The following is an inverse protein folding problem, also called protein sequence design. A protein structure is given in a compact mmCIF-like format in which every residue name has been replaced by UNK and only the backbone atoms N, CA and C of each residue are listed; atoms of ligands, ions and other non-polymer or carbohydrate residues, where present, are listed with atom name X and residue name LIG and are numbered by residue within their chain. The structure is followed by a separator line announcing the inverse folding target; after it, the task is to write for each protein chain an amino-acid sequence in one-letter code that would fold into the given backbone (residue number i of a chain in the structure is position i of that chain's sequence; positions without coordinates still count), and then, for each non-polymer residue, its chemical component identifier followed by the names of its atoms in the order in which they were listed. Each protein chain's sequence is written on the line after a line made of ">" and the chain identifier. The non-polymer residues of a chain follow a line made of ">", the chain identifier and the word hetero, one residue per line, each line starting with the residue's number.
data_IF_218186262924
#
_entry.id   IF_218186262924
#
_cell.length_a   1.000
_cell.length_b   1.000
_cell.length_c   1.000
_cell.angle_alpha   90.00
_cell.angle_beta   90.00
_cell.angle_gamma   90.00
#
_symmetry.space_group_name_H-M   'P 1'
#
loop_
_entity.id
_entity.type
_entity.pdbx_description
1 polymer ?
#
# COMPACT_ATOMS: atom_id res chain seq x y z
N UNK A 1 18.46 -50.58 14.33
CA UNK A 1 17.53 -49.68 13.10
C UNK A 1 17.36 -48.09 13.85
N UNK A 2 18.28 -47.21 13.81
CA UNK A 2 18.07 -45.84 14.57
C UNK A 2 17.05 -44.87 13.61
N UNK A 3 16.22 -44.71 13.97
CA UNK A 3 15.23 -43.54 13.37
C UNK A 3 16.07 -42.38 13.46
N UNK A 4 16.37 -41.44 12.61
CA UNK A 4 17.74 -40.10 12.78
C UNK A 4 15.82 -39.21 12.59
N UNK A 5 15.64 -38.43 14.15
CA UNK A 5 14.85 -37.49 14.25
C UNK A 5 15.20 -36.44 13.42
N UNK A 6 14.62 -35.83 12.50
CA UNK A 6 15.14 -34.66 11.89
C UNK A 6 14.51 -33.42 12.45
N UNK A 7 15.63 -32.69 13.16
CA UNK A 7 15.17 -31.60 13.86
C UNK A 7 14.90 -30.32 12.85
N UNK A 8 13.91 -29.96 13.04
CA UNK A 8 13.52 -28.22 12.51
C UNK A 8 14.34 -27.55 13.13
N UNK A 9 14.36 -26.75 11.74
CA UNK A 9 15.03 -25.18 11.88
C UNK A 9 13.91 -24.21 12.87
N UNK A 10 14.65 -23.54 13.41
CA UNK A 10 13.89 -22.64 15.13
C UNK A 10 13.64 -21.50 13.21
N UNK A 11 12.41 -21.08 13.97
CA UNK A 11 11.54 -19.58 13.21
C UNK A 11 12.55 -18.66 13.48
N UNK A 12 13.33 -17.83 12.70
CA UNK A 12 14.03 -16.85 13.00
C UNK A 12 12.40 -15.75 13.48
N UNK A 13 12.26 -15.74 14.73
CA UNK A 13 11.19 -14.41 15.10
C UNK A 13 12.08 -13.53 15.43
N UNK A 14 12.48 -12.24 14.30
CA UNK A 14 13.05 -11.03 14.71
C UNK A 14 12.90 -10.56 16.11
N UNK A 15 13.49 -10.68 16.74
CA UNK A 15 13.71 -10.02 18.55
C UNK A 15 13.35 -8.77 18.61
N UNK A 16 12.63 -7.54 19.49
CA UNK A 16 12.66 -6.49 19.54
C UNK A 16 14.00 -5.67 19.54
N UNK A 17 14.83 -6.07 20.14
CA UNK A 17 16.44 -5.76 19.89
C UNK A 17 17.15 -5.95 17.97
N UNK A 18 16.65 -6.93 17.67
CA UNK A 18 16.98 -6.93 16.39
C UNK A 18 16.53 -5.97 15.33
N UNK A 19 15.34 -5.97 15.37
CA UNK A 19 14.18 -4.60 15.47
C UNK A 19 14.80 -3.10 15.21
N UNK A 20 15.22 -3.01 16.36
CA UNK A 20 15.91 -1.74 16.66
C UNK A 20 17.35 -1.56 16.25
N UNK A 21 17.79 -2.52 16.17
CA UNK A 21 19.29 -2.40 15.49
C UNK A 21 19.13 -2.27 13.77
N UNK A 22 18.13 -2.91 13.05
CA UNK A 22 18.14 -2.69 11.94
C UNK A 22 17.53 -0.76 11.45
N UNK A 23 17.08 -0.45 11.92
CA UNK A 23 16.10 0.58 12.30
C UNK A 23 17.48 2.02 12.39
N UNK A 24 18.42 1.49 13.27
CA UNK A 24 19.69 2.18 13.45
C UNK A 24 20.47 2.73 12.52
N UNK A 25 20.48 1.13 11.24
CA UNK A 25 21.42 0.89 10.42
C UNK A 25 21.27 2.46 9.12
N UNK A 26 19.69 2.29 9.16
CA UNK A 26 18.86 3.10 8.14
C UNK A 26 19.06 5.16 8.61
N UNK A 27 19.59 5.18 9.79
CA UNK A 27 20.71 7.02 10.08
C UNK A 27 21.61 7.33 9.72
N UNK A 28 22.88 6.32 9.57
CA UNK A 28 23.66 6.23 9.20
C UNK A 28 24.73 6.76 8.05
N UNK A 29 23.50 6.62 7.00
CA UNK A 29 24.00 6.65 5.58
C UNK A 29 23.75 8.38 5.11
N UNK A 30 23.65 9.12 5.72
CA UNK A 30 23.37 10.61 5.11
C UNK A 30 24.79 11.81 5.24
N UNK A 31 25.57 11.25 5.33
CA UNK A 31 27.05 11.88 5.15
C UNK A 31 28.49 11.47 4.90
N UNK A 32 28.17 11.62 3.53
CA UNK A 32 29.91 11.47 2.44
C UNK A 32 29.41 12.49 1.54
N UNK A 33 30.65 13.58 1.13
CA UNK A 33 30.03 14.63 0.33
C UNK A 33 30.36 14.34 -1.49
N UNK A 34 29.77 14.82 -2.07
CA UNK A 34 29.88 15.04 -3.85
C UNK A 34 31.31 14.84 -4.05
N UNK A 35 31.61 13.70 -4.99
CA UNK A 35 33.06 13.86 -5.71
C UNK A 35 33.14 12.13 -6.15
N UNK A 36 32.77 11.92 -7.29
CA UNK A 36 33.21 10.46 -7.38
C UNK A 36 32.34 9.33 -6.95
N UNK A 37 30.77 9.56 -7.58
CA UNK A 37 29.80 8.83 -6.88
C UNK A 37 28.89 8.01 -7.81
N UNK A 38 29.22 7.68 -9.28
CA UNK A 38 28.11 6.75 -10.38
C UNK A 38 28.37 5.15 -10.11
N UNK A 39 29.61 4.86 -9.92
CA UNK A 39 29.47 3.44 -9.71
C UNK A 39 29.42 2.52 -8.86
N UNK A 40 29.66 2.95 -7.81
CA UNK A 40 29.65 2.69 -6.15
C UNK A 40 28.05 2.71 -5.31
N UNK A 41 27.63 4.18 -5.66
CA UNK A 41 26.48 4.00 -5.39
C UNK A 41 25.30 3.20 -6.40
N UNK A 42 25.41 3.10 -7.58
CA UNK A 42 25.09 2.42 -8.00
C UNK A 42 24.71 0.36 -7.49
N UNK A 43 26.20 0.07 -7.14
CA UNK A 43 26.27 -1.20 -6.17
C UNK A 43 25.48 -1.64 -5.24
N UNK A 44 26.12 -0.24 -4.75
CA UNK A 44 24.85 -0.22 -3.07
C UNK A 44 23.60 0.07 -2.79
N UNK A 45 23.31 0.38 -4.12
CA UNK A 45 21.55 0.35 -3.94
C UNK A 45 20.94 -1.07 -5.01
N UNK A 46 22.11 -1.65 -5.99
CA UNK A 46 21.38 -2.77 -6.17
C UNK A 46 21.90 -3.84 -5.14
N UNK A 47 22.47 -3.76 -4.23
CA UNK A 47 22.64 -4.84 -3.32
C UNK A 47 21.69 -4.49 -2.24
N UNK A 48 20.91 -3.26 -1.55
CA UNK A 48 20.14 -3.14 -0.96
C UNK A 48 18.75 -3.36 -1.18
N UNK A 49 18.62 -3.46 -2.75
CA UNK A 49 17.69 -4.13 -3.60
C UNK A 49 17.03 -5.49 -3.31
N UNK A 50 18.50 -6.42 -3.44
CA UNK A 50 18.99 -7.64 -3.27
C UNK A 50 18.59 -8.06 -1.91
N UNK A 51 18.36 -7.22 -0.68
CA UNK A 51 17.90 -7.71 0.65
C UNK A 51 16.56 -7.21 0.92
N UNK A 52 15.62 -6.84 -0.03
CA UNK A 52 14.16 -6.84 0.39
C UNK A 52 13.74 -7.72 0.74
N UNK A 53 12.25 -8.00 1.51
CA UNK A 53 11.82 -8.59 1.58
C UNK A 53 11.08 -9.40 0.35
N UNK A 54 11.16 -10.97 -0.23
CA UNK A 54 10.65 -11.51 -1.12
C UNK A 54 11.18 -10.98 -2.29
N UNK A 55 12.20 -11.17 -2.56
CA UNK A 55 13.27 -10.42 -3.74
C UNK A 55 13.28 -11.31 -5.12
N UNK A 56 12.49 -10.60 -6.14
CA UNK A 56 12.62 -11.13 -7.52
C UNK A 56 13.46 -10.74 -8.53
N UNK A 57 14.21 -11.18 -8.92
CA UNK A 57 15.03 -10.01 -9.64
C UNK A 57 14.25 -9.72 -11.10
N UNK A 58 13.04 -10.27 -11.37
CA UNK A 58 11.82 -9.94 -12.56
C UNK A 58 10.57 -9.30 -12.36
N UNK A 59 11.07 -8.60 -11.04
CA UNK A 59 9.88 -7.79 -9.79
C UNK A 59 10.85 -6.28 -10.03
N UNK A 60 10.59 -5.08 -10.65
CA UNK A 60 10.88 -3.42 -10.36
C UNK A 60 10.76 -3.67 -8.64
N UNK A 61 12.01 -2.79 -8.12
CA UNK A 61 11.54 -2.14 -6.43
C UNK A 61 12.10 -0.67 -6.69
N UNK A 62 11.28 -0.10 -5.92
CA UNK A 62 11.51 1.27 -6.09
C UNK A 62 11.46 2.03 -4.47
N UNK A 63 12.34 2.73 -4.13
CA UNK A 63 12.51 3.14 -2.79
C UNK A 63 11.32 3.61 -2.04
N UNK A 64 10.67 3.58 -1.23
CA UNK A 64 9.54 4.27 -0.44
C UNK A 64 10.24 5.76 0.72
N UNK A 65 11.07 6.29 -0.53
CA UNK A 65 11.25 7.42 0.28
C UNK A 65 12.42 7.40 1.25
N UNK A 66 12.45 8.12 2.58
CA UNK A 66 13.26 8.32 3.58
C UNK A 66 13.11 7.22 4.01
N UNK A 67 12.01 6.17 4.21
CA UNK A 67 12.24 4.95 5.34
C UNK A 67 13.14 4.22 4.79
N UNK A 68 13.90 4.23 3.22
CA UNK A 68 14.78 3.19 2.89
C UNK A 68 14.79 2.02 2.37
N UNK A 69 13.47 1.69 2.32
CA UNK A 69 12.80 0.06 2.76
C UNK A 69 12.74 0.53 0.81
N UNK A 70 13.08 -1.00 0.58
CA UNK A 70 12.60 -1.18 -0.87
C UNK A 70 11.24 -2.27 -1.84
N UNK A 71 10.60 -0.96 -1.87
CA UNK A 71 8.62 -1.98 -2.16
C UNK A 71 8.69 -2.51 -3.98
N UNK A 72 8.16 -3.45 -4.06
CA UNK A 72 7.80 -3.89 -5.26
C UNK A 72 6.96 -2.61 -6.19
N UNK A 73 7.06 -2.63 -7.17
CA UNK A 73 6.65 -1.30 -8.42
C UNK A 73 4.86 -1.48 -7.95
N UNK A 74 4.62 -2.66 -8.06
CA UNK A 74 2.87 -2.83 -7.18
C UNK A 74 2.43 -3.37 -6.06
N UNK A 75 1.96 -2.93 -5.36
CA UNK A 75 1.75 -3.59 -4.29
C UNK A 75 0.22 -4.54 -3.76
N UNK A 76 0.11 -5.35 -3.09
CA UNK A 76 -1.55 -5.74 -2.59
C UNK A 76 -2.19 -4.98 -1.55
N UNK A 77 -3.06 -4.47 -1.91
CA UNK A 77 -4.01 -3.63 -1.48
C UNK A 77 -5.40 -4.34 -0.77
N UNK A 78 -6.06 -4.18 0.13
CA UNK A 78 -7.06 -4.69 0.72
C UNK A 78 -8.39 -4.01 -0.30
N UNK A 79 -9.33 -3.88 0.33
CA UNK A 79 -10.39 -3.13 -0.95
C UNK A 79 -10.95 -4.57 -1.84
N UNK A 80 -11.12 -5.84 -1.38
CA UNK A 80 -11.43 -6.82 -2.20
C UNK A 80 -13.29 -7.05 -2.59
N UNK A 81 -13.57 -5.59 -3.01
CA UNK A 81 -14.89 -5.77 -2.94
C UNK A 81 -15.51 -6.86 -4.09
N UNK A 82 -15.00 -7.44 -4.61
CA UNK A 82 -15.55 -8.36 -5.42
C UNK A 82 -15.16 -9.73 -5.52
N UNK A 83 -14.25 -10.00 -4.16
CA UNK A 83 -14.03 -11.52 -3.76
C UNK A 83 -15.38 -12.31 -3.83
N UNK A 84 -16.40 -12.20 -3.49
CA UNK A 84 -17.77 -13.15 -3.19
C UNK A 84 -17.70 -13.88 -5.22
N UNK A 85 -17.11 -13.05 -5.41
CA UNK A 85 -17.19 -14.15 -7.02
C UNK A 85 -16.33 -14.97 -7.03
N UNK A 86 -15.24 -15.04 -6.60
CA UNK A 86 -14.34 -16.23 -6.34
C UNK A 86 -14.67 -16.60 -4.95
N UNK A 87 -15.40 -16.62 -3.85
CA UNK A 87 -15.96 -17.22 -3.03
C UNK A 87 -17.15 -16.50 -2.25
N UNK A 88 -18.78 -16.86 -3.23
CA UNK A 88 -19.79 -16.50 -3.18
C UNK A 88 -20.41 -15.99 -1.68
N UNK A 89 -19.83 -16.68 -0.71
CA UNK A 89 -20.57 -16.48 1.17
C UNK A 89 -18.91 -15.57 1.90
N UNK A 90 -18.32 -14.65 0.80
CA UNK A 90 -17.22 -14.17 1.53
C UNK A 90 -17.42 -13.27 2.58
N UNK A 91 -18.46 -12.30 2.50
CA UNK A 91 -19.48 -11.60 3.16
C UNK A 91 -20.47 -11.90 4.20
N UNK A 92 -20.26 -11.27 5.55
CA UNK A 92 -21.47 -11.96 6.59
C UNK A 92 -22.78 -10.50 6.34
N UNK A 93 -22.64 -9.81 5.70
CA UNK A 93 -22.99 -8.48 5.15
C UNK A 93 -23.55 -8.44 4.70
N UNK A 94 -24.37 -7.10 3.99
CA UNK A 94 -24.74 -6.25 2.49
C UNK A 94 -23.13 -5.14 2.19
N UNK A 95 -22.06 -5.56 3.57
CA UNK A 95 -21.10 -4.55 3.15
C UNK A 95 -20.13 -5.37 2.68
N UNK A 96 -18.99 -5.02 1.57
CA UNK A 96 -17.39 -5.65 1.33
C UNK A 96 -16.57 -5.48 2.48
N UNK A 97 -16.97 -5.10 3.50
CA UNK A 97 -16.17 -4.70 4.75
C UNK A 97 -16.27 -5.99 5.79
N UNK A 98 -17.93 -6.50 5.84
CA UNK A 98 -17.69 -7.20 6.59
C UNK A 98 -17.60 -8.82 6.15
N UNK A 99 -16.28 -9.04 6.02
CA UNK A 99 -15.98 -10.24 5.24
C UNK A 99 -15.79 -11.48 6.48
N UNK A 100 -15.94 -12.91 6.27
CA UNK A 100 -16.27 -13.92 7.40
C UNK A 100 -14.75 -14.33 7.29
N UNK A 101 -14.21 -13.67 8.56
CA UNK A 101 -13.11 -14.13 8.56
C UNK A 101 -13.08 -15.61 9.21
N UNK A 102 -13.58 -16.46 9.51
CA UNK A 102 -14.14 -18.10 9.96
C UNK A 102 -14.05 -18.89 8.69
N UNK A 103 -14.61 -17.97 7.45
CA UNK A 103 -14.93 -18.81 6.09
C UNK A 103 -12.99 -19.45 5.82
N UNK A 104 -12.95 -20.63 5.92
CA UNK A 104 -12.45 -21.66 5.26
C UNK A 104 -11.89 -21.53 3.50
N UNK A 105 -12.95 -21.19 3.01
CA UNK A 105 -12.66 -20.78 1.65
C UNK A 105 -11.62 -19.26 1.61
N UNK A 106 -12.44 -18.17 2.28
CA UNK A 106 -12.00 -17.46 2.06
C UNK A 106 -10.62 -16.86 2.95
N UNK A 107 -10.54 -17.64 3.71
CA UNK A 107 -8.74 -17.84 4.26
C UNK A 107 -8.02 -18.41 3.36
N UNK A 108 -8.49 -19.75 2.20
CA UNK A 108 -7.76 -19.90 1.46
C UNK A 108 -7.24 -18.97 0.40
N UNK A 109 -8.67 -18.39 -0.24
CA UNK A 109 -8.22 -17.26 -1.14
C UNK A 109 -7.41 -15.80 -1.23
N UNK A 110 -7.30 -15.92 0.48
CA UNK A 110 -6.49 -14.69 0.91
C UNK A 110 -4.95 -15.31 1.09
N UNK A 111 -4.82 -16.86 1.27
CA UNK A 111 -3.82 -17.25 1.59
C UNK A 111 -3.32 -17.30 0.23
N UNK A 112 -3.82 -17.48 -0.64
CA UNK A 112 -3.48 -17.82 -2.16
C UNK A 112 -2.87 -17.05 -3.08
N UNK A 113 -3.87 -15.53 -2.69
CA UNK A 113 -3.27 -14.37 -3.05
C UNK A 113 -1.80 -14.06 -2.58
N UNK A 114 -2.01 -13.49 -1.11
CA UNK A 114 -0.64 -13.70 -0.26
C UNK A 114 0.32 -14.23 -1.12
N UNK A 115 0.45 -15.45 -1.00
CA UNK A 115 1.67 -16.81 -1.61
C UNK A 115 2.25 -16.27 -3.26
N UNK A 116 1.24 -16.00 -4.09
CA UNK A 116 1.62 -15.80 -5.43
C UNK A 116 2.09 -14.50 -5.32
N UNK A 117 2.14 -13.53 -4.27
CA UNK A 117 2.31 -12.32 -4.45
C UNK A 117 3.34 -12.63 -3.95
N UNK A 118 4.25 -13.15 -2.80
CA UNK A 118 5.70 -13.46 -2.33
C UNK A 118 6.23 -14.05 -3.22
N UNK A 119 5.90 -15.38 -4.14
CA UNK A 119 6.43 -15.72 -5.30
C UNK A 119 6.61 -14.98 -6.57
N UNK A 120 6.05 -14.08 -6.71
CA UNK A 120 6.13 -13.07 -7.77
C UNK A 120 7.46 -11.66 -7.29
N UNK A 121 7.04 -11.55 -6.22
CA UNK A 121 8.31 -10.36 -5.68
C UNK A 121 7.22 -9.38 -5.14
N UNK A 122 6.06 -9.53 -5.21
CA UNK A 122 5.41 -8.15 -4.30
C UNK A 122 5.52 -8.08 -2.89
N UNK A 123 6.03 -7.61 -2.12
CA UNK A 123 6.50 -7.27 -0.77
C UNK A 123 5.69 -6.32 -0.14
N UNK A 124 4.82 -5.75 -0.39
CA UNK A 124 4.02 -4.64 0.49
C UNK A 124 2.64 -5.10 0.43
N UNK A 125 2.23 -5.21 1.69
CA UNK A 125 0.58 -5.03 1.51
C UNK A 125 0.03 -3.78 2.38
N UNK A 126 -0.78 -3.61 2.02
CA UNK A 126 -1.69 -2.35 2.33
C UNK A 126 -3.34 -2.41 3.39
N UNK A 127 -3.13 -2.50 4.50
CA UNK A 127 -4.59 -2.83 5.23
C UNK A 127 -5.29 -1.98 5.85
N UNK A 128 -6.61 -1.36 5.61
CA UNK A 128 -7.35 -0.41 6.11
C UNK A 128 -8.18 -0.79 6.95
N UNK A 129 -9.06 -1.73 7.05
CA UNK A 129 -9.96 -2.13 7.99
C UNK A 129 -9.43 -3.45 8.94
N UNK A 130 -10.23 -3.70 10.03
CA UNK A 130 -10.17 -4.50 10.42
C UNK A 130 -10.00 -5.94 10.17
N UNK A 131 -11.00 -6.23 9.37
CA UNK A 131 -10.89 -7.75 8.44
C UNK A 131 -9.73 -7.70 7.61
N UNK A 132 -9.37 -6.45 7.04
CA UNK A 132 -8.20 -6.82 6.12
C UNK A 132 -7.02 -6.82 7.01
N UNK A 133 -6.57 -6.36 8.07
CA UNK A 133 -5.62 -6.62 8.92
C UNK A 133 -5.60 -8.09 9.62
N UNK A 134 -6.70 -8.57 9.95
CA UNK A 134 -7.21 -9.75 10.99
C UNK A 134 -6.64 -10.89 9.37
N UNK A 135 -7.48 -10.92 8.02
CA UNK A 135 -7.08 -11.77 7.50
C UNK A 135 -6.01 -11.70 6.57
N UNK A 136 -4.52 -10.64 6.34
CA UNK A 136 -3.77 -10.55 5.89
C UNK A 136 -2.39 -11.02 6.90
N UNK A 137 -2.90 -10.86 8.38
CA UNK A 137 -2.19 -11.30 9.34
C UNK A 137 -1.76 -12.70 9.29
N UNK A 138 -3.20 -13.32 9.44
CA UNK A 138 -3.45 -14.89 9.30
C UNK A 138 -3.14 -15.22 7.87
N UNK A 139 -3.24 -14.85 6.73
CA UNK A 139 -2.04 -15.25 5.88
C UNK A 139 -0.56 -15.31 5.79
N UNK A 140 -0.53 -14.11 6.36
CA UNK A 140 1.45 -14.30 6.82
C UNK A 140 1.53 -14.85 7.98
N UNK A 141 0.77 -15.60 8.30
CA UNK A 141 1.50 -16.28 10.06
C UNK A 141 2.75 -17.18 9.76
N UNK A 142 3.49 -17.62 10.19
CA UNK A 142 5.20 -18.18 10.21
C UNK A 142 5.26 -17.46 8.94
N UNK A 143 5.42 -16.51 8.26
CA UNK A 143 5.82 -16.03 7.28
C UNK A 143 6.38 -14.42 7.12
N UNK A 144 5.78 -13.51 8.13
CA UNK A 144 5.43 -12.14 7.98
C UNK A 144 6.93 -11.28 8.04
N UNK A 145 8.09 -12.32 7.74
CA UNK A 145 8.95 -11.54 7.28
C UNK A 145 9.08 -11.36 5.74
N UNK A 146 8.10 -12.21 5.54
CA UNK A 146 8.07 -12.05 3.69
C UNK A 146 7.90 -10.77 2.99
N UNK A 147 6.27 -10.00 3.74
CA UNK A 147 6.30 -8.82 3.05
C UNK A 147 6.00 -7.53 4.43
N UNK A 148 6.42 -6.57 3.94
CA UNK A 148 5.94 -5.21 4.67
C UNK A 148 4.44 -5.40 4.81
N UNK A 149 4.10 -4.66 6.10
CA UNK A 149 2.22 -4.60 6.04
C UNK A 149 2.35 -3.25 6.68
N UNK A 150 1.87 -2.60 5.71
CA UNK A 150 0.65 -1.33 6.37
C UNK A 150 -0.56 -1.90 6.81
N UNK A 151 -0.81 -0.54 7.92
CA UNK A 151 -1.55 -1.36 9.19
C UNK A 151 -2.54 0.60 8.87
N UNK A 152 -4.11 0.08 9.08
CA UNK A 152 -4.81 1.36 9.35
C UNK A 152 -6.17 0.96 10.23
N UNK A 153 -6.78 1.32 10.60
CA UNK A 153 -8.03 0.58 10.90
C UNK A 153 -9.07 2.09 10.87
N UNK A 154 -9.22 2.30 9.98
CA UNK A 154 -9.90 3.66 9.51
C UNK A 154 -11.43 4.30 10.05
N UNK A 155 -12.24 3.28 10.45
CA UNK A 155 -13.26 3.49 11.32
C UNK A 155 -12.77 3.92 12.80
N UNK A 156 -11.89 3.50 13.37
CA UNK A 156 -11.44 4.00 14.30
C UNK A 156 -9.88 4.58 14.55
N UNK A 157 -10.19 6.04 13.60
CA UNK A 157 -9.24 6.54 13.30
C UNK A 157 -9.43 7.99 12.74
N UNK A 158 -9.20 9.40 12.12
CA UNK A 158 -9.05 10.43 12.19
C UNK A 158 -10.77 10.65 11.93
N UNK A 159 -11.31 9.88 10.69
CA UNK A 159 -12.51 9.82 10.99
C UNK A 159 -13.84 10.18 11.86
N UNK A 160 -13.69 9.12 12.59
CA UNK A 160 -14.59 9.51 13.57
C UNK A 160 -13.71 10.10 14.81
N UNK A 161 -14.93 11.34 15.25
CA UNK A 161 -14.17 12.47 16.45
C UNK A 161 -14.29 11.81 17.58
N UNK A 162 -14.06 10.57 18.02
CA UNK A 162 -14.40 9.86 19.34
C UNK A 162 -12.42 9.39 19.44
N UNK A 163 -11.67 9.18 17.80
CA UNK A 163 -10.71 8.59 17.71
C UNK A 163 -9.47 9.95 17.59
N UNK A 164 -9.89 11.05 17.43
CA UNK A 164 -9.07 12.30 17.22
C UNK A 164 -7.91 12.72 18.27
N UNK A 165 -7.95 11.67 19.42
CA UNK A 165 -6.78 12.00 19.96
C UNK A 165 -5.64 11.11 20.16
N UNK A 166 -4.06 11.93 20.93
CA UNK A 166 -3.29 10.80 20.78
C UNK A 166 -3.25 9.09 21.44
N UNK A 167 -4.45 9.65 22.51
CA UNK A 167 -4.40 8.01 23.29
C UNK A 167 -5.23 7.54 22.86
N UNK A 168 -6.18 7.70 22.25
CA UNK A 168 -7.40 6.95 21.07
C UNK A 168 -6.89 6.65 20.34
N UNK A 169 -5.72 7.08 19.38
CA UNK A 169 -5.25 6.60 17.81
C UNK A 169 -4.17 5.67 18.29
N UNK A 170 -3.32 5.31 19.65
CA UNK A 170 -2.56 4.22 19.89
C UNK A 170 -3.80 3.49 20.65
N UNK A 171 -4.13 3.56 21.33
CA UNK A 171 -5.34 2.62 21.40
C UNK A 171 -5.98 1.89 20.43
N UNK A 172 -6.35 2.47 19.13
CA UNK A 172 -6.87 1.67 17.86
C UNK A 172 -5.76 1.11 17.64
N UNK A 173 -4.34 1.36 17.46
CA UNK A 173 -3.08 0.62 16.89
C UNK A 173 -2.95 -0.53 18.21
N UNK A 174 -2.68 -0.40 19.35
CA UNK A 174 -2.77 -1.58 20.00
C UNK A 174 -3.62 -2.66 19.88
N UNK A 175 -5.33 -2.30 19.92
CA UNK A 175 -6.36 -3.12 19.80
C UNK A 175 -6.40 -3.84 18.19
N UNK A 176 -5.98 -3.17 17.60
CA UNK A 176 -5.76 -3.85 16.32
C UNK A 176 -4.40 -5.03 16.03
N UNK A 177 -3.34 -4.46 16.73
CA UNK A 177 -2.38 -5.64 16.65
C UNK A 177 -2.48 -6.90 17.69
N UNK A 178 -3.39 -6.71 18.27
CA UNK A 178 -3.73 -7.57 19.54
C UNK A 178 -4.83 -8.74 18.92
N UNK A 179 -5.64 -7.89 18.32
CA UNK A 179 -6.30 -8.97 17.62
C UNK A 179 -5.80 -9.53 16.13
N UNK A 180 -5.35 -8.62 15.63
CA UNK A 180 -4.52 -9.84 14.27
C UNK A 180 -2.80 -10.41 14.77
N UNK A 181 -2.42 -10.39 16.45
CA UNK A 181 -1.34 -10.62 16.64
C UNK A 181 -0.40 -10.41 16.37
N UNK A 182 -0.37 -9.30 16.01
CA UNK A 182 1.09 -8.48 15.39
C UNK A 182 1.77 -8.06 16.54
N UNK A 183 3.55 -8.15 16.31
CA UNK A 183 4.35 -7.71 17.35
C UNK A 183 4.86 -6.02 16.96
N UNK A 184 4.43 -5.90 15.80
CA UNK A 184 5.05 -4.47 15.19
C UNK A 184 3.76 -4.49 14.04
N UNK A 185 3.63 -3.05 12.90
CA UNK A 185 3.54 -3.10 11.89
C UNK A 185 4.44 -2.17 11.13
N UNK A 186 5.03 -2.70 9.85
CA UNK A 186 5.82 -2.32 9.13
C UNK A 186 5.66 -0.16 8.86
N UNK A 187 4.36 -0.22 8.48
CA UNK A 187 3.80 1.06 8.16
C UNK A 187 2.31 1.37 9.22
N UNK A 188 2.72 2.15 10.21
CA UNK A 188 1.29 2.72 10.60
C UNK A 188 0.59 4.22 9.69
N UNK A 189 0.04 3.68 8.96
CA UNK A 189 -0.63 5.12 8.06
C UNK A 189 -1.89 5.20 8.03
N UNK A 190 -2.34 6.30 9.22
CA UNK A 190 -3.72 6.41 10.16
C UNK A 190 -4.37 7.65 8.70
N UNK A 191 -6.08 6.62 8.68
CA UNK A 191 -6.48 7.45 7.63
C UNK A 191 -7.30 8.43 7.91
N UNK A 192 -7.41 9.25 7.27
CA UNK A 192 -8.22 10.78 7.77
C UNK A 192 -9.30 10.97 6.88
N UNK A 193 -9.96 12.37 7.14
CA UNK A 193 -11.37 12.54 6.13
C UNK A 193 -10.57 12.67 4.87
N UNK A 194 -11.45 12.22 3.88
CA UNK A 194 -11.24 12.23 2.74
C UNK A 194 -10.65 13.98 1.79
N UNK A 195 -11.35 14.74 2.41
CA UNK A 195 -11.16 16.21 2.53
C UNK A 195 -10.62 16.42 4.25
N UNK A 196 -9.07 15.85 4.48
CA UNK A 196 -8.32 16.11 5.52
C UNK A 196 -8.05 17.55 5.93
N UNK A 197 -8.45 18.61 5.29
CA UNK A 197 -7.80 20.11 5.71
C UNK A 197 -9.68 20.43 6.41
N UNK A 198 -10.44 19.62 6.67
CA UNK A 198 -11.24 19.44 7.50
C UNK A 198 -11.02 19.75 9.23
N UNK A 199 -9.89 18.31 9.55
CA UNK A 199 -9.65 18.28 10.53
C UNK A 199 -9.03 19.42 10.84
N UNK A 200 -8.91 20.23 12.59
CA UNK A 200 -8.47 21.14 12.91
C UNK A 200 -7.07 20.98 13.06
N UNK A 201 -5.99 22.08 13.05
CA UNK A 201 -4.86 22.26 13.36
C UNK A 201 -4.34 21.28 14.83
N UNK A 202 -5.02 21.27 15.56
CA UNK A 202 -4.94 20.58 16.99
C UNK A 202 -5.01 18.98 16.95
N UNK A 203 -5.64 18.18 16.04
CA UNK A 203 -6.53 17.61 15.93
C UNK A 203 -5.18 16.23 14.68
N UNK A 204 -5.00 17.30 14.19
CA UNK A 204 -3.53 16.82 13.16
C UNK A 204 -2.17 16.68 14.09
N UNK A 205 -2.16 17.59 15.46
CA UNK A 205 -1.09 17.96 16.00
C UNK A 205 -0.95 16.55 16.79
N UNK A 206 -2.25 16.08 17.51
CA UNK A 206 -2.67 14.79 18.31
C UNK A 206 -2.65 13.72 17.34
N UNK A 207 -2.65 13.40 15.97
CA UNK A 207 -2.36 12.83 15.10
C UNK A 207 -0.62 12.29 14.64
N UNK A 208 0.04 13.23 14.83
CA UNK A 208 1.12 13.59 14.83
C UNK A 208 2.22 13.05 16.00
N UNK A 209 1.78 13.13 17.30
CA UNK A 209 2.07 12.60 18.14
C UNK A 209 1.94 11.44 18.53
N UNK A 210 1.10 11.00 17.57
CA UNK A 210 0.25 9.36 17.94
C UNK A 210 1.34 8.78 17.18
N UNK A 211 1.47 9.09 15.96
CA UNK A 211 2.55 8.41 15.08
C UNK A 211 4.10 8.27 15.77
N UNK A 212 3.93 9.53 16.25
CA UNK A 212 5.45 9.56 16.75
C UNK A 212 5.81 8.48 17.66
N UNK A 213 4.71 8.38 18.66
CA UNK A 213 4.81 7.74 20.00
C UNK A 213 4.78 6.04 19.83
N UNK A 214 4.22 5.82 18.64
CA UNK A 214 4.41 4.51 17.70
C UNK A 214 5.64 4.11 17.59
N UNK A 215 5.87 4.64 16.97
CA UNK A 215 7.48 4.41 16.46
C UNK A 215 8.55 4.56 17.56
N UNK A 216 8.42 5.45 18.67
CA UNK A 216 9.53 5.23 19.32
C UNK A 216 9.27 4.36 20.41
N UNK A 217 7.98 3.82 20.21
CA UNK A 217 7.77 2.53 21.26
C UNK A 217 7.88 1.24 20.51
N UNK A 218 8.30 1.18 19.17
CA UNK A 218 8.41 -0.06 18.32
C UNK A 218 7.19 -0.79 17.95
N UNK A 219 6.17 0.17 17.94
CA UNK A 219 4.92 -0.14 17.04
C UNK A 219 4.80 -0.39 15.73
N UNK A 220 5.26 0.80 15.63
CA UNK A 220 5.39 0.94 14.15
C UNK A 220 6.97 1.09 13.40
N UNK A 221 7.42 0.52 12.60
CA UNK A 221 8.23 1.19 12.12
C UNK A 221 8.72 2.45 11.09
N UNK A 222 7.52 2.77 10.87
CA UNK A 222 7.54 3.92 9.58
C UNK A 222 6.03 4.38 9.89
N UNK A 223 5.80 5.50 9.60
CA UNK A 223 4.61 6.35 9.90
C UNK A 223 4.49 7.09 8.45
N UNK A 224 3.10 7.48 8.37
CA UNK A 224 2.26 7.88 7.35
C UNK A 224 0.94 7.89 7.78
N UNK A 225 0.27 8.55 6.87
CA UNK A 225 -1.21 9.36 7.12
C UNK A 225 -2.23 8.84 5.43
N UNK A 226 -3.17 8.40 5.20
CA UNK A 226 -3.89 8.86 4.12
C UNK A 226 -4.81 9.48 3.88
N UNK A 227 -5.27 10.54 2.78
CA UNK A 227 -5.76 11.55 2.36
C UNK A 227 -5.96 11.90 0.99
N UNK A 228 -7.05 12.24 0.47
CA UNK A 228 -7.38 12.79 -0.63
C UNK A 228 -6.96 14.32 -1.39
N UNK A 229 -7.38 14.79 -0.07
CA UNK A 229 -6.95 16.35 -0.14
C UNK A 229 -5.26 16.53 -0.40
N UNK A 230 -4.78 16.93 -1.37
CA UNK A 230 -3.35 17.41 -1.84
C UNK A 230 -3.10 18.38 -1.37
N UNK A 231 -3.52 19.68 -1.51
CA UNK A 231 -2.69 20.45 -0.83
C UNK A 231 -2.83 20.76 0.90
N UNK A 232 -3.49 19.88 1.26
CA UNK A 232 -3.30 19.77 3.24
C UNK A 232 -2.08 18.40 3.39
N UNK A 233 -2.25 17.16 2.24
CA UNK A 233 -0.82 16.46 2.60
C UNK A 233 0.26 17.30 1.81
N UNK A 234 0.20 18.73 1.24
CA UNK A 234 1.23 18.46 0.95
C UNK A 234 1.80 20.29 2.21
N UNK A 235 1.03 20.52 2.68
CA UNK A 235 1.21 21.19 4.18
C UNK A 235 1.58 20.54 5.60
N UNK A 236 0.77 18.80 5.34
CA UNK A 236 1.61 18.27 6.50
C UNK A 236 2.62 17.85 6.32
N UNK A 237 3.07 17.38 5.08
CA UNK A 237 4.53 17.02 4.57
C UNK A 237 5.74 18.17 4.92
N UNK A 238 4.96 19.91 4.77
CA UNK A 238 6.06 20.71 4.94
C UNK A 238 6.04 21.05 6.68
N UNK A 239 5.02 20.68 7.12
CA UNK A 239 4.76 21.30 8.58
C UNK A 239 5.47 19.99 9.93
N UNK A 240 5.87 18.58 9.34
CA UNK A 240 5.67 17.63 10.39
C UNK A 240 6.73 16.36 9.44
N UNK A 241 8.03 17.25 9.15
CA UNK A 241 8.61 16.37 8.14
C UNK A 241 9.20 15.64 8.66
N UNK A 242 9.52 15.44 10.24
CA UNK A 242 10.32 14.16 10.83
C UNK A 242 9.00 12.90 11.03
N UNK A 243 7.83 13.12 11.22
CA UNK A 243 7.16 12.50 11.27
C UNK A 243 6.43 11.53 10.07
N UNK A 244 6.14 12.35 8.99
CA UNK A 244 5.50 12.12 7.85
C UNK A 244 6.68 11.64 6.78
N UNK A 245 6.63 10.19 7.11
CA UNK A 245 7.45 9.39 6.28
C UNK A 245 7.15 8.80 4.57
N UNK A 246 5.69 8.46 4.84
CA UNK A 246 4.95 8.00 3.79
C UNK A 246 3.18 8.58 3.78
N UNK A 247 3.19 9.21 2.45
CA UNK A 247 1.30 9.15 2.23
C UNK A 247 0.67 8.35 1.24
N UNK A 248 -0.67 8.17 1.50
CA UNK A 248 -1.19 7.47 0.44
C UNK A 248 -2.52 8.81 0.40
N UNK A 249 -2.01 8.25 -0.93
CA UNK A 249 -3.19 8.95 -1.94
C UNK A 249 -3.70 8.37 -3.32
N UNK A 250 -4.86 9.04 -3.28
CA UNK A 250 -5.58 8.31 -4.94
C UNK A 250 -4.75 8.91 -5.94
N UNK A 251 -4.58 8.16 -6.80
CA UNK A 251 -3.72 8.63 -8.06
C UNK A 251 -4.07 7.27 -9.49
N UNK A 252 -4.51 7.69 -10.41
CA UNK A 252 -5.60 6.99 -11.29
C UNK A 252 -4.93 7.26 -12.71
N UNK A 253 -5.27 6.69 -13.46
CA UNK A 253 -4.52 6.83 -15.43
C UNK A 253 -5.50 8.59 -15.91
N UNK A 254 -6.34 9.27 -15.05
CA UNK A 254 -6.63 10.55 -15.05
C UNK A 254 -6.27 11.46 -14.59
N UNK A 255 -5.52 10.81 -13.23
CA UNK A 255 -4.03 11.89 -12.72
C UNK A 255 -3.64 13.29 -13.74
N UNK A 256 -3.80 14.40 -13.60
CA UNK A 256 -3.02 14.45 -14.59
C UNK A 256 -1.85 15.55 -14.17
N UNK A 257 -0.61 15.96 -15.05
CA UNK A 257 0.22 17.16 -14.28
C UNK A 257 -0.28 17.75 -13.48
N UNK A 258 0.10 18.04 -12.61
CA UNK A 258 -0.18 18.93 -11.48
C UNK A 258 0.73 20.40 -11.16
N UNK A 259 -0.24 21.40 -11.12
CA UNK A 259 0.47 22.69 -11.47
C UNK A 259 2.08 22.59 -10.35
N UNK A 260 2.63 23.74 -10.80
CA UNK A 260 3.88 23.91 -9.95
C UNK A 260 3.99 23.95 -8.48
N UNK A 261 2.91 23.71 -7.72
CA UNK A 261 2.95 24.15 -6.29
C UNK A 261 2.44 22.82 -5.94
N UNK A 262 2.78 21.47 -6.49
CA UNK A 262 1.92 20.21 -6.29
C UNK A 262 2.42 19.76 -5.06
N UNK A 263 1.48 18.81 -4.52
CA UNK A 263 1.59 18.16 -3.34
C UNK A 263 3.37 16.93 -3.99
N UNK A 264 3.62 16.86 -4.86
CA UNK A 264 5.04 16.73 -5.79
C UNK A 264 5.95 16.76 -5.41
N UNK A 265 6.04 17.98 -5.22
CA UNK A 265 7.54 19.00 -5.24
C UNK A 265 7.51 18.92 -3.32
N UNK A 266 6.94 18.91 -2.44
CA UNK A 266 7.18 18.62 -1.21
C UNK A 266 7.12 17.28 -0.96
N UNK A 267 6.70 16.30 -1.51
CA UNK A 267 7.49 14.71 -1.80
C UNK A 267 8.49 14.66 -2.10
N UNK A 268 9.20 15.14 -3.20
CA UNK A 268 10.58 14.86 -3.47
C UNK A 268 11.61 15.75 -2.81
N UNK A 269 11.36 17.27 -2.67
CA UNK A 269 11.46 17.87 -1.36
C UNK A 269 12.07 17.28 0.15
N UNK A 270 11.09 16.63 0.45
CA UNK A 270 11.17 15.64 1.98
C UNK A 270 11.25 14.49 1.96
N UNK A 271 11.80 13.72 0.85
CA UNK A 271 11.30 12.40 0.54
C UNK A 271 10.82 11.66 1.14
N UNK A 272 9.46 12.25 0.80
CA UNK A 272 8.56 10.85 0.96
C UNK A 272 8.41 10.02 0.28
N UNK A 273 7.78 8.76 0.78
CA UNK A 273 7.15 7.32 -0.17
C UNK A 273 5.61 7.84 -0.24
N UNK A 274 5.30 7.54 -1.87
CA UNK A 274 4.04 7.83 -1.94
C UNK A 274 3.40 6.68 -2.49
N UNK A 275 2.39 6.26 -1.97
CA UNK A 275 1.28 5.27 -2.84
C UNK A 275 0.27 5.65 -3.09
N UNK A 276 -0.19 4.88 -4.35
CA UNK A 276 -1.23 5.86 -4.82
C UNK A 276 -2.30 4.54 -4.83
N UNK A 277 -3.75 4.66 -4.18
CA UNK A 277 -4.60 4.18 -4.41
C UNK A 277 -6.00 4.31 -5.20
N UNK A 278 -6.30 3.78 -5.30
CA UNK A 278 -7.96 3.33 -6.43
C UNK A 278 -7.29 3.73 -7.72
N UNK A 279 -6.11 2.98 -8.07
CA UNK A 279 -5.84 2.78 -9.64
C UNK A 279 -6.48 2.33 -10.77
N UNK A 280 -7.75 1.51 -10.46
CA UNK A 280 -8.65 1.51 -11.38
C UNK A 280 -10.29 2.15 -10.88
N UNK A 281 -10.08 3.28 -10.57
CA UNK A 281 -11.19 4.18 -9.93
C UNK A 281 -12.48 3.24 -9.70
N UNK A 282 -12.09 2.67 -8.27
CA UNK A 282 -12.84 2.11 -7.81
C UNK A 282 -13.41 0.56 -8.19
N UNK A 283 -12.75 -0.13 -9.34
CA UNK A 283 -13.36 -0.94 -10.56
C UNK A 283 -14.06 -0.49 -11.32
N UNK A 284 -14.72 1.39 -11.67
CA UNK A 284 -15.52 1.39 -12.43
C UNK A 284 -14.38 1.26 -13.73
N UNK A 285 -13.13 0.83 -13.96
CA UNK A 285 -12.67 0.91 -15.09
C UNK A 285 -12.61 -0.18 -15.68
N UNK A 286 -13.45 -1.36 -15.26
CA UNK A 286 -13.87 -3.06 -15.35
C UNK A 286 -15.25 -3.05 -16.24
N UNK A 287 -15.67 -3.60 -17.77
CA UNK A 287 -16.56 -4.08 -17.97
C UNK A 287 -17.22 -5.23 -17.42
N UNK A 288 -16.25 -6.46 -16.77
CA UNK A 288 -16.87 -7.41 -16.26
C UNK A 288 -16.93 -7.50 -14.70
N UNK A 289 -16.80 -8.67 -14.32
CA UNK A 289 -17.14 -9.09 -12.60
C UNK A 289 -16.12 -9.58 -12.20
N UNK A 290 -14.77 -9.12 -12.81
CA UNK A 290 -13.63 -9.30 -12.22
C UNK A 290 -13.25 -10.99 -11.82
N UNK A 291 -13.92 -12.21 -12.46
CA UNK A 291 -13.60 -13.73 -12.73
C UNK A 291 -12.59 -13.55 -14.04
N UNK A 292 -11.82 -14.77 -13.89
CA UNK A 292 -11.16 -15.08 -14.93
C UNK A 292 -11.80 -15.94 -16.18
N UNK A 293 -12.93 -16.10 -15.58
CA UNK A 293 -14.01 -16.74 -16.68
C UNK A 293 -15.06 -15.63 -17.32
N UNK A 294 -15.14 -14.59 -17.15
CA UNK A 294 -15.64 -13.39 -17.19
C UNK A 294 -15.28 -13.31 -19.31
N UNK A 295 -16.39 -12.53 -19.93
CA UNK A 295 -16.55 -12.70 -21.21
C UNK A 295 -15.62 -11.75 -21.45
N UNK A 296 -15.18 -10.38 -20.37
CA UNK A 296 -14.81 -9.06 -21.10
C UNK A 296 -13.39 -9.38 -20.42
N UNK A 297 -12.64 -10.61 -20.00
CA UNK A 297 -11.48 -10.66 -18.60
C UNK A 297 -9.88 -10.35 -18.90
N UNK A 298 -10.36 -10.88 -20.83
CA UNK A 298 -8.83 -9.88 -21.59
C UNK A 298 -8.48 -8.84 -22.02
N UNK A 299 -9.96 -8.22 -22.07
CA UNK A 299 -9.91 -6.64 -22.39
C UNK A 299 -10.05 -5.69 -20.99
N UNK A 300 -10.26 -6.43 -20.18
CA UNK A 300 -10.10 -6.06 -18.38
C UNK A 300 -8.78 -5.73 -18.02
N UNK A 301 -7.93 -7.09 -18.15
CA UNK A 301 -6.90 -6.95 -17.89
C UNK A 301 -5.98 -6.56 -18.68
N UNK A 302 -5.85 -5.83 -20.05
CA UNK A 302 -5.06 -5.11 -20.91
C UNK A 302 -5.77 -3.82 -20.08
N UNK A 303 -6.62 -3.50 -20.00
CA UNK A 303 -7.00 -1.79 -19.17
C UNK A 303 -6.18 -2.08 -18.07
N UNK A 304 -6.47 -2.99 -17.21
CA UNK A 304 -5.87 -2.83 -15.49
C UNK A 304 -3.68 -2.58 -16.15
N UNK A 305 -3.46 -3.32 -17.08
CA UNK A 305 -1.87 -2.88 -17.12
C UNK A 305 -1.87 -1.81 -18.12
N UNK A 306 -2.34 -1.36 -18.70
CA UNK A 306 -2.24 0.45 -19.20
C UNK A 306 -2.24 0.85 -17.84
N UNK A 307 -3.25 1.02 -17.13
CA UNK A 307 -3.51 1.73 -16.00
C UNK A 307 -1.96 2.43 -15.42
N UNK A 308 -1.68 0.92 -14.54
CA UNK A 308 0.08 0.98 -13.75
C UNK A 308 0.89 0.90 -14.44
N UNK A 309 0.85 0.93 -15.38
CA UNK A 309 2.11 1.69 -16.68
C UNK A 309 2.24 2.87 -16.54
N UNK A 310 0.47 3.58 -16.88
CA UNK A 310 0.31 5.32 -16.86
C UNK A 310 0.98 5.61 -15.23
N UNK A 311 0.66 5.20 -14.25
CA UNK A 311 0.42 5.33 -12.86
C UNK A 311 2.76 5.23 -12.51
N UNK A 312 2.96 4.37 -13.01
CA UNK A 312 4.29 4.42 -12.58
C UNK A 312 5.15 5.15 -13.29
N UNK A 313 4.44 5.72 -14.41
CA UNK A 313 5.32 7.18 -15.49
C UNK A 313 5.17 7.97 -14.33
N UNK A 314 4.69 8.23 -13.19
CA UNK A 314 5.10 9.44 -12.26
C UNK A 314 5.94 8.26 -11.56
N UNK A 315 7.54 9.41 -11.29
CA UNK A 315 8.59 8.91 -10.49
C UNK A 315 8.26 9.29 -8.91
N UNK A 316 7.21 10.10 -8.77
CA UNK A 316 6.75 10.77 -6.98
C UNK A 316 6.12 9.64 -6.47
N UNK A 317 5.28 8.65 -7.68
CA UNK A 317 4.68 7.67 -6.53
C UNK A 317 5.59 6.29 -7.13
N UNK A 318 5.54 5.98 -5.23
CA UNK A 318 6.55 4.51 -5.51
C UNK A 318 5.75 3.52 -6.13
N UNK A 319 4.28 3.26 -5.69
CA UNK A 319 3.65 1.85 -6.18
C UNK A 319 2.46 2.36 -6.25
N UNK A 320 1.67 2.02 -7.13
CA UNK A 320 0.25 1.74 -6.92
C UNK A 320 -0.35 0.27 -6.22
N UNK A 321 -1.49 0.78 -5.17
CA UNK A 321 -2.22 -0.74 -4.35
C UNK A 321 -3.07 -0.64 -4.89
N UNK A 322 -3.36 -1.76 -5.62
CA UNK A 322 -4.80 -2.68 -6.18
C UNK A 322 -5.65 -3.40 -5.24
N UNK A 323 -6.55 -3.83 -4.82
CA UNK A 323 -7.31 -4.96 -4.18
C UNK A 323 -7.54 -5.82 -5.06
N UNK A 324 -6.90 -7.00 -4.59
CA UNK A 324 -6.59 -8.42 -5.89
C UNK A 324 -7.80 -9.75 -4.99
N UNK A 325 -8.34 -10.31 -5.93
CA UNK A 325 -9.04 -10.91 -5.19
C UNK A 325 -8.67 -12.73 -5.62
N UNK A 326 -7.79 -12.84 -6.81
CA UNK A 326 -7.08 -14.52 -6.94
C UNK A 326 -5.82 -13.85 -7.75
N UNK A 327 -5.21 -15.24 -7.67
CA UNK A 327 -4.01 -15.34 -8.18
C UNK A 327 -3.46 -14.20 -9.55
N UNK A 328 -4.28 -14.65 -10.64
CA UNK A 328 -4.55 -14.50 -11.98
C UNK A 328 -4.34 -12.70 -12.20
N UNK A 329 -5.24 -12.16 -11.35
CA UNK A 329 -4.93 -10.74 -11.09
C UNK A 329 -3.47 -10.36 -10.61
N UNK A 330 -3.12 -11.02 -9.54
CA UNK A 330 -1.55 -10.73 -9.21
C UNK A 330 -0.63 -10.75 -10.32
N UNK A 331 -0.59 -12.35 -11.11
CA UNK A 331 0.31 -12.40 -12.55
C UNK A 331 0.10 -11.66 -13.15
N UNK A 332 -1.24 -10.79 -13.21
CA UNK A 332 -1.30 -9.63 -14.36
C UNK A 332 -0.61 -8.39 -14.27
N UNK A 333 -0.89 -8.04 -12.87
CA UNK A 333 -0.07 -6.96 -12.32
C UNK A 333 1.40 -7.28 -12.47
N UNK A 334 1.92 -8.39 -12.27
CA UNK A 334 3.25 -8.60 -12.57
C UNK A 334 3.84 -8.39 -14.39
N UNK A 335 3.14 -8.77 -15.32
CA UNK A 335 3.02 -8.43 -16.62
C UNK A 335 3.27 -7.16 -16.62
N UNK A 336 2.32 -6.23 -16.01
CA UNK A 336 2.29 -5.14 -16.25
C UNK A 336 3.13 -4.07 -15.89
N UNK A 337 4.07 -4.79 -15.13
CA UNK A 337 5.20 -4.29 -14.73
C UNK A 337 6.24 -4.52 -15.23
N UNK A 338 6.48 -5.73 -15.87
CA UNK A 338 7.68 -6.25 -17.03
C UNK A 338 7.39 -5.65 -18.40
N UNK A 339 6.00 -5.25 -19.02
CA UNK A 339 5.70 -4.56 -19.92
C UNK A 339 6.51 -3.15 -20.18
N UNK A 340 6.84 -2.43 -21.35
CA UNK A 340 7.39 -1.38 -21.52
C UNK A 340 6.32 -0.06 -20.88
N UNK A 341 7.40 0.50 -20.07
CA UNK A 341 6.50 1.79 -18.83
C UNK A 341 5.68 2.24 -19.78
N UNK A 342 6.09 3.25 -20.98
CA UNK A 342 5.22 4.35 -21.82
C UNK A 342 4.39 3.58 -22.41
N UNK A 343 3.17 4.24 -22.49
CA UNK A 343 1.79 4.09 -23.39
C UNK A 343 2.30 4.31 -24.89
N UNK A 344 2.30 3.74 -25.98
CA UNK A 344 1.69 3.79 -27.18
C UNK A 344 0.42 4.84 -27.39
N UNK A 345 0.07 6.09 -28.53
CA UNK A 345 -0.69 6.63 -29.26
C UNK A 345 -1.98 6.23 -29.25
N UNK A 346 -1.89 4.73 -29.75
CA UNK A 346 -2.65 3.52 -29.91
C UNK A 346 -3.53 3.35 -28.04
N UNK A 347 -2.46 2.91 -27.21
CA UNK A 347 -3.15 2.25 -25.69
C UNK A 347 -3.68 3.59 -25.29
N UNK A 348 -2.62 4.46 -25.17
CA UNK A 348 -3.09 5.79 -25.01
C UNK A 348 -4.63 6.41 -24.76
N UNK A 349 -5.09 6.44 -26.14
CA UNK A 349 -5.92 6.53 -26.59
C UNK A 349 -7.61 5.61 -25.65
N UNK A 350 -7.00 4.76 -26.10
CA UNK A 350 -7.40 3.53 -25.90
C UNK A 350 -8.00 3.49 -23.73
N UNK A 351 -6.72 3.98 -23.19
CA UNK A 351 -6.68 4.09 -21.79
C UNK A 351 -7.65 4.86 -21.78
N UNK A 352 -8.10 6.18 -22.14
CA UNK A 352 -8.33 7.74 -22.12
C UNK A 352 -9.85 7.18 -22.18
N UNK A 353 -9.78 6.71 -23.26
CA UNK A 353 -12.03 6.77 -23.47
C UNK A 353 -12.16 5.42 -22.42
N UNK A 354 -11.92 4.44 -22.03
CA UNK A 354 -12.15 3.66 -21.11
C UNK A 354 -11.96 4.11 -19.56
N UNK A 355 -11.20 5.30 -19.87
CA UNK A 355 -11.43 6.59 -18.06
C UNK A 355 -12.31 7.14 -18.26
N UNK A 356 -12.87 7.82 -19.27
CA UNK A 356 -13.80 8.52 -19.89
C UNK A 356 -15.12 8.26 -19.56
N UNK A 357 -15.45 6.92 -20.09
CA UNK A 357 -16.31 5.84 -19.67
C UNK A 357 -16.56 5.11 -18.20
N UNK A 358 -15.66 5.00 -17.91
CA UNK A 358 -15.11 5.02 -16.05
C UNK A 358 -15.87 6.09 -15.38
N UNK A 359 -15.29 7.26 -15.56
CA UNK A 359 -15.87 8.36 -15.58
C UNK A 359 -17.63 9.01 -15.08
N UNK A 360 -17.77 8.65 -16.44
CA UNK A 360 -18.93 8.73 -16.62
C UNK A 360 -20.19 8.13 -15.75
N UNK A 361 -19.48 6.62 -15.15
CA UNK A 361 -20.15 5.15 -14.86
C UNK A 361 -20.13 5.52 -13.06
N UNK A 362 -19.10 6.35 -12.49
CA UNK A 362 -18.87 6.20 -11.19
C UNK A 362 -19.76 6.01 -10.47
N UNK A 363 -19.73 5.20 -9.52
CA UNK A 363 -21.05 4.82 -8.63
C UNK A 363 -20.87 5.97 -7.38
N UNK A 364 -22.08 6.08 -6.87
CA UNK A 364 -22.20 7.37 -5.74
C UNK A 364 -21.24 7.54 -4.95
N UNK A 365 -20.89 6.49 -4.14
CA UNK A 365 -19.64 6.85 -3.09
C UNK A 365 -18.42 6.69 -3.55
N UNK A 366 -18.30 6.85 -5.02
CA UNK A 366 -17.29 7.14 -5.82
C UNK A 366 -17.31 8.79 -6.36
N UNK A 367 -18.56 9.39 -6.24
CA UNK A 367 -18.49 10.28 -7.54
C UNK A 367 -17.57 11.62 -7.06
N UNK A 368 -17.07 11.89 -5.53
CA UNK A 368 -16.26 12.72 -5.21
C UNK A 368 -14.88 12.02 -5.86
N UNK A 369 -14.14 11.10 -6.65
CA UNK A 369 -13.13 10.84 -7.49
C UNK A 369 -12.91 12.18 -8.56
N UNK A 370 -14.41 12.96 -8.97
CA UNK A 370 -14.29 13.88 -9.77
C UNK A 370 -13.85 15.07 -9.84
N UNK A 371 -13.46 15.38 -8.60
CA UNK A 371 -13.23 16.20 -8.17
C UNK A 371 -11.63 16.84 -6.98
N UNK A 372 -11.75 15.43 -6.85
CA UNK A 372 -10.42 14.99 -5.31
C UNK A 372 -9.20 15.43 -5.69
N UNK A 373 -8.75 16.26 -7.29
CA UNK A 373 -7.39 16.60 -7.45
C UNK A 373 -7.30 17.84 -6.81
N UNK A 374 -8.50 18.25 -7.11
CA UNK A 374 -8.94 19.81 -6.45
C UNK A 374 -9.22 19.91 -5.28
N UNK A 375 -9.31 18.92 -4.14
CA UNK A 375 -9.54 19.49 -2.68
C UNK A 375 -7.87 19.79 -1.98
#
# INVERSE_FOLDING_TARGET
>A
MEQKRQQASPANNLTRREFLRDGAVAAAGLAVGLGAVGSRSAYAVDEAVKKTRSYNPQMEYRRLGKTNIWVSAVCLGGHWKRVNVMVPDAYQGDGWLDADLNDEAFKKNRYDVVSRCIESGINYIDACTKEEVVAYAEALRGRRDKMYLGFSWYQEEMRDANFRTTAALLGTLEKGMREAKLDYVDLWRITMHEQSSNHTNSEVDEMMKALEKARQQGKARFTGFSSHDRPHIKWMIETYPNVVQVAVTPYTARSKKLPKDSVFEAVKKFDVGVFGIKPFAGTSLFKGDSSPASPTAEEDDRLARMAIRYILCNPSITAPIPGLINAHQVDNLVKAVKERRELDMKEARELEAAMDEAWARLPADYQWLKDWEYV
#
